data_IF_533402087780
#
_entry.id   IF_533402087780
#
_cell.length_a   1.000
_cell.length_b   1.000
_cell.length_c   1.000
_cell.angle_alpha   90.00
_cell.angle_beta   90.00
_cell.angle_gamma   90.00
#
_symmetry.space_group_name_H-M   'P 1'
#
loop_
_entity.id
_entity.type
_entity.pdbx_description
1 polymer ?
2 non-polymer ?
3 non-polymer ?
4 water ?
#
# COMPACT_ATOMS: atom_id res chain seq x y z
N UNK A 17 27.08 7.01 13.35
CA UNK A 17 26.08 7.11 12.24
C UNK A 17 25.14 5.91 12.21
N UNK A 18 24.10 5.92 13.06
CA UNK A 18 23.17 4.78 13.16
C UNK A 18 22.25 4.64 11.96
N UNK A 19 21.78 3.42 11.73
CA UNK A 19 20.86 3.12 10.62
C UNK A 19 19.65 2.30 11.08
N UNK A 20 18.58 2.36 10.29
CA UNK A 20 17.39 1.52 10.51
C UNK A 20 17.31 0.49 9.38
N UNK A 21 17.08 -0.76 9.74
CA UNK A 21 16.86 -1.83 8.77
C UNK A 21 15.36 -2.10 8.62
N UNK A 22 14.84 -1.83 7.43
CA UNK A 22 13.41 -2.01 7.14
C UNK A 22 13.18 -3.31 6.36
N UNK A 23 12.27 -4.15 6.87
CA UNK A 23 12.00 -5.47 6.30
C UNK A 23 10.54 -5.60 5.85
N UNK A 24 10.35 -6.12 4.65
CA UNK A 24 9.02 -6.44 4.14
C UNK A 24 8.99 -7.84 3.54
N UNK A 25 8.52 -8.79 4.33
CA UNK A 25 8.38 -10.17 3.86
C UNK A 25 7.05 -10.36 3.15
N UNK A 26 7.12 -10.53 1.83
CA UNK A 26 5.94 -10.81 1.02
C UNK A 26 5.64 -12.30 0.96
N UNK A 27 4.77 -12.68 0.02
CA UNK A 27 4.39 -14.07 -0.17
C UNK A 27 5.52 -14.92 -0.76
N UNK A 28 6.38 -14.29 -1.58
CA UNK A 28 7.47 -14.99 -2.25
C UNK A 28 8.79 -14.21 -2.24
N UNK A 29 8.91 -13.21 -1.37
CA UNK A 29 10.09 -12.35 -1.34
C UNK A 29 10.36 -11.71 0.03
N UNK A 30 11.55 -11.16 0.19
CA UNK A 30 11.89 -10.31 1.34
C UNK A 30 12.51 -9.01 0.82
N UNK A 31 11.73 -7.95 0.80
CA UNK A 31 12.20 -6.64 0.36
C UNK A 31 12.75 -5.88 1.56
N UNK A 32 14.03 -5.54 1.52
CA UNK A 32 14.67 -4.83 2.62
C UNK A 32 15.32 -3.51 2.19
N UNK A 33 15.46 -2.60 3.14
CA UNK A 33 16.13 -1.32 2.92
C UNK A 33 16.86 -0.86 4.18
N UNK A 34 17.99 -0.19 3.98
CA UNK A 34 18.76 0.38 5.08
C UNK A 34 18.73 1.89 4.96
N UNK A 35 18.21 2.56 5.99
CA UNK A 35 18.07 4.01 5.99
C UNK A 35 18.86 4.67 7.10
N UNK A 36 19.49 5.80 6.78
CA UNK A 36 20.21 6.60 7.76
C UNK A 36 19.22 7.26 8.72
N UNK A 37 19.52 7.20 10.02
CA UNK A 37 18.63 7.74 11.05
C UNK A 37 18.52 9.27 10.97
N UNK A 38 19.64 9.93 10.69
CA UNK A 38 19.71 11.40 10.75
C UNK A 38 18.98 12.10 9.59
N UNK A 39 18.91 11.45 8.44
CA UNK A 39 18.36 12.06 7.24
C UNK A 39 17.24 11.25 6.57
N UNK A 40 17.12 9.99 6.98
CA UNK A 40 16.19 9.02 6.38
C UNK A 40 16.52 8.70 4.92
N UNK A 41 17.81 8.76 4.59
CA UNK A 41 18.30 8.43 3.26
C UNK A 41 18.54 6.93 3.12
N UNK A 42 18.16 6.37 1.97
CA UNK A 42 18.42 4.97 1.68
C UNK A 42 19.89 4.77 1.32
N UNK A 43 20.58 3.95 2.11
CA UNK A 43 22.00 3.66 1.88
C UNK A 43 22.19 2.32 1.17
N UNK A 44 21.21 1.43 1.34
CA UNK A 44 21.21 0.12 0.70
C UNK A 44 19.79 -0.41 0.55
N UNK A 45 19.49 -0.95 -0.63
CA UNK A 45 18.20 -1.58 -0.90
C UNK A 45 18.42 -2.92 -1.58
N UNK A 46 17.50 -3.86 -1.35
CA UNK A 46 17.62 -5.20 -1.92
C UNK A 46 16.34 -6.02 -1.87
N UNK A 47 16.39 -7.20 -2.47
CA UNK A 47 15.25 -8.11 -2.55
C UNK A 47 15.71 -9.57 -2.64
N UNK A 48 15.16 -10.41 -1.76
CA UNK A 48 15.42 -11.84 -1.78
C UNK A 48 14.24 -12.57 -2.43
N UNK A 49 14.25 -12.57 -3.77
CA UNK A 49 13.12 -13.05 -4.56
C UNK A 49 13.06 -14.57 -4.70
N UNK A 50 11.90 -15.09 -5.08
CA UNK A 50 11.69 -16.51 -5.32
C UNK A 50 11.81 -17.38 -4.08
N UNK A 51 11.16 -16.95 -3.00
CA UNK A 51 11.22 -17.67 -1.72
C UNK A 51 10.50 -19.02 -1.76
N UNK A 52 11.06 -19.99 -1.06
CA UNK A 52 10.56 -21.38 -1.02
C UNK A 52 10.63 -22.11 -2.37
N UNK A 53 11.38 -21.53 -3.31
CA UNK A 53 11.57 -22.11 -4.64
C UNK A 53 13.00 -22.65 -4.78
N UNK A 54 13.19 -23.59 -5.70
CA UNK A 54 14.51 -24.15 -5.98
C UNK A 54 15.52 -23.10 -6.45
N UNK A 55 15.01 -22.02 -7.02
CA UNK A 55 15.85 -20.88 -7.44
C UNK A 55 15.51 -19.60 -6.67
N UNK A 56 16.25 -19.35 -5.60
CA UNK A 56 16.02 -18.19 -4.74
C UNK A 56 17.22 -17.24 -4.72
N UNK A 57 17.13 -16.17 -5.49
CA UNK A 57 18.22 -15.20 -5.62
C UNK A 57 18.03 -13.95 -4.76
N UNK A 58 19.14 -13.46 -4.21
CA UNK A 58 19.17 -12.22 -3.44
C UNK A 58 20.00 -11.17 -4.19
N UNK A 59 19.34 -10.10 -4.61
CA UNK A 59 19.99 -9.06 -5.42
C UNK A 59 20.01 -7.69 -4.74
N UNK A 60 21.13 -7.39 -4.09
CA UNK A 60 21.32 -6.13 -3.38
C UNK A 60 21.76 -5.02 -4.34
N UNK A 61 20.97 -3.95 -4.42
CA UNK A 61 21.25 -2.77 -5.24
C UNK A 61 21.35 -3.03 -6.74
N UNK A 62 21.54 -4.29 -7.12
CA UNK A 62 21.73 -4.68 -8.51
C UNK A 62 23.17 -5.00 -8.84
N UNK A 63 24.09 -4.71 -7.92
CA UNK A 63 25.53 -4.89 -8.14
C UNK A 63 25.93 -6.37 -8.24
N UNK A 64 25.21 -7.23 -7.54
CA UNK A 64 25.47 -8.66 -7.54
C UNK A 64 24.21 -9.46 -7.23
N UNK A 65 23.65 -10.14 -8.25
CA UNK A 65 22.50 -11.04 -8.03
C UNK A 65 22.96 -12.41 -7.50
N UNK A 66 23.39 -12.43 -6.23
CA UNK A 66 23.81 -13.67 -5.56
C UNK A 66 22.69 -14.69 -5.50
N UNK A 67 23.04 -15.97 -5.47
CA UNK A 67 22.06 -17.05 -5.59
C UNK A 67 22.03 -18.00 -4.39
N UNK A 68 20.84 -18.53 -4.11
CA UNK A 68 20.64 -19.58 -3.13
C UNK A 68 19.57 -20.56 -3.63
N UNK A 69 19.61 -21.79 -3.12
CA UNK A 69 18.67 -22.83 -3.56
C UNK A 69 17.82 -23.37 -2.42
N UNK A 70 16.50 -23.33 -2.61
CA UNK A 70 15.51 -23.83 -1.64
C UNK A 70 15.83 -23.45 -0.20
N UNK A 71 15.69 -22.17 0.12
CA UNK A 71 16.02 -21.64 1.44
C UNK A 71 14.84 -20.93 2.09
N UNK A 72 14.74 -21.08 3.41
CA UNK A 72 13.64 -20.48 4.18
C UNK A 72 13.79 -18.96 4.39
N UNK A 73 12.78 -18.35 5.00
CA UNK A 73 12.78 -16.91 5.30
C UNK A 73 13.96 -16.49 6.18
N UNK A 74 14.36 -17.36 7.11
CA UNK A 74 15.48 -17.08 8.01
C UNK A 74 16.83 -17.14 7.30
N UNK A 75 16.94 -18.06 6.33
CA UNK A 75 18.18 -18.24 5.57
C UNK A 75 18.45 -17.05 4.66
N UNK A 76 17.39 -16.51 4.06
CA UNK A 76 17.49 -15.31 3.22
C UNK A 76 17.85 -14.08 4.05
N UNK A 77 17.37 -14.04 5.30
CA UNK A 77 17.69 -12.96 6.23
C UNK A 77 19.11 -13.11 6.79
N UNK A 78 19.54 -14.36 6.99
CA UNK A 78 20.90 -14.66 7.45
C UNK A 78 21.93 -14.33 6.38
N UNK A 79 21.48 -14.34 5.12
CA UNK A 79 22.30 -13.90 4.00
C UNK A 79 22.51 -12.38 4.07
N UNK A 80 21.45 -11.64 4.35
CA UNK A 80 21.52 -10.18 4.53
C UNK A 80 22.43 -9.82 5.69
N UNK A 81 22.29 -10.55 6.80
CA UNK A 81 23.09 -10.33 8.01
C UNK A 81 24.60 -10.48 7.76
N UNK A 82 24.96 -11.42 6.89
CA UNK A 82 26.35 -11.61 6.48
C UNK A 82 26.81 -10.50 5.54
N UNK A 83 25.93 -10.10 4.62
CA UNK A 83 26.22 -9.04 3.66
C UNK A 83 26.42 -7.68 4.32
N UNK A 84 25.59 -7.39 5.33
CA UNK A 84 25.69 -6.16 6.09
C UNK A 84 26.96 -6.10 6.93
N UNK A 85 27.38 -7.25 7.47
CA UNK A 85 28.63 -7.37 8.20
C UNK A 85 29.84 -7.25 7.26
N UNK A 86 29.68 -7.75 6.04
CA UNK A 86 30.71 -7.65 5.00
C UNK A 86 30.96 -6.20 4.60
N UNK A 87 29.91 -5.38 4.66
CA UNK A 87 30.01 -3.95 4.39
C UNK A 87 30.13 -3.11 5.67
N UNK A 88 30.45 -3.78 6.78
CA UNK A 88 30.66 -3.14 8.09
C UNK A 88 29.47 -2.31 8.60
N UNK A 89 28.25 -2.77 8.30
CA UNK A 89 27.04 -2.05 8.70
C UNK A 89 26.39 -2.60 9.97
N UNK A 90 26.76 -3.82 10.35
CA UNK A 90 26.14 -4.52 11.50
C UNK A 90 26.06 -3.69 12.78
N UNK A 91 27.16 -3.04 13.15
CA UNK A 91 27.19 -2.21 14.36
C UNK A 91 26.38 -0.92 14.26
N UNK A 92 26.00 -0.53 13.04
CA UNK A 92 25.22 0.69 12.82
C UNK A 92 23.71 0.46 12.94
N UNK A 93 23.28 -0.79 12.84
CA UNK A 93 21.86 -1.16 12.91
C UNK A 93 21.29 -0.91 14.31
N UNK A 94 20.77 0.30 14.52
CA UNK A 94 20.22 0.71 15.81
C UNK A 94 18.77 0.26 15.99
N UNK A 95 18.03 0.20 14.89
CA UNK A 95 16.60 -0.12 14.92
C UNK A 95 16.23 -1.03 13.74
N UNK A 96 15.21 -1.86 13.92
CA UNK A 96 14.69 -2.68 12.83
C UNK A 96 13.17 -2.48 12.68
N UNK A 97 12.75 -2.17 11.46
CA UNK A 97 11.33 -1.95 11.16
C UNK A 97 10.72 -3.09 10.36
N UNK A 98 9.57 -3.58 10.83
CA UNK A 98 8.87 -4.68 10.17
C UNK A 98 7.52 -4.24 9.63
N UNK A 99 7.29 -4.51 8.33
CA UNK A 99 5.99 -4.28 7.73
C UNK A 99 5.06 -5.45 8.01
N UNK A 100 3.91 -5.16 8.61
CA UNK A 100 2.90 -6.17 8.89
C UNK A 100 1.66 -5.91 8.04
N UNK A 101 1.18 -6.96 7.38
CA UNK A 101 0.04 -6.85 6.47
C UNK A 101 -1.29 -6.57 7.18
N UNK A 102 -1.50 -7.18 8.34
CA UNK A 102 -2.80 -7.11 9.02
C UNK A 102 -2.67 -7.04 10.54
N UNK A 103 -3.18 -5.96 11.13
CA UNK A 103 -3.15 -5.77 12.58
C UNK A 103 -4.49 -5.92 13.28
N UNK A 104 -5.48 -6.46 12.56
CA UNK A 104 -6.83 -6.63 13.08
C UNK A 104 -7.38 -5.40 13.76
N UNK A 105 -7.99 -5.59 14.93
CA UNK A 105 -8.47 -4.48 15.76
C UNK A 105 -7.52 -4.22 16.91
N UNK A 106 -6.53 -5.10 17.06
CA UNK A 106 -5.59 -5.05 18.18
C UNK A 106 -4.55 -3.94 18.06
N UNK A 107 -4.27 -3.52 16.83
CA UNK A 107 -3.23 -2.52 16.60
C UNK A 107 -3.74 -1.26 15.92
N UNK A 108 -3.51 -0.13 16.58
CA UNK A 108 -3.96 1.18 16.11
C UNK A 108 -2.79 2.08 15.73
N UNK A 109 -1.59 1.64 16.09
CA UNK A 109 -0.35 2.40 15.86
C UNK A 109 0.86 1.46 15.83
N UNK A 110 2.01 1.99 15.43
CA UNK A 110 3.26 1.22 15.40
C UNK A 110 3.77 0.96 16.82
N UNK A 111 4.21 -0.27 17.06
CA UNK A 111 4.63 -0.69 18.40
C UNK A 111 6.03 -1.32 18.42
N UNK A 112 6.73 -1.17 19.55
CA UNK A 112 7.94 -1.92 19.82
C UNK A 112 7.58 -3.38 20.00
N UNK A 113 8.25 -4.26 19.26
CA UNK A 113 7.95 -5.69 19.28
C UNK A 113 8.40 -6.33 20.59
N UNK A 114 7.47 -7.06 21.21
CA UNK A 114 7.73 -7.88 22.39
C UNK A 114 7.04 -9.24 22.19
N UNK A 115 7.19 -10.14 23.15
CA UNK A 115 6.50 -11.44 23.12
C UNK A 115 4.98 -11.28 23.06
N UNK A 116 4.48 -10.23 23.71
CA UNK A 116 3.06 -9.87 23.67
C UNK A 116 2.62 -9.49 22.25
N UNK A 117 3.43 -8.67 21.59
CA UNK A 117 3.14 -8.19 20.24
C UNK A 117 3.12 -9.35 19.24
N UNK A 118 4.04 -10.30 19.40
CA UNK A 118 4.10 -11.48 18.54
C UNK A 118 2.84 -12.34 18.70
N UNK A 119 2.45 -12.61 19.95
CA UNK A 119 1.22 -13.33 20.24
C UNK A 119 0.01 -12.68 19.57
N UNK A 120 -0.06 -11.36 19.66
CA UNK A 120 -1.17 -10.59 19.10
C UNK A 120 -1.22 -10.57 17.57
N UNK A 121 -0.04 -10.49 16.94
CA UNK A 121 0.07 -10.64 15.49
C UNK A 121 -0.34 -12.04 15.05
N UNK A 122 -0.01 -13.05 15.86
CA UNK A 122 -0.40 -14.42 15.58
C UNK A 122 -1.92 -14.64 15.76
N UNK A 123 -2.54 -13.83 16.63
CA UNK A 123 -3.98 -13.88 16.85
C UNK A 123 -4.78 -13.35 15.66
N UNK A 124 -4.29 -12.30 15.03
CA UNK A 124 -4.97 -11.66 13.91
C UNK A 124 -4.60 -12.26 12.55
N UNK A 125 -3.62 -13.16 12.56
CA UNK A 125 -3.11 -13.80 11.33
C UNK A 125 -4.13 -14.54 10.48
N UNK A 126 -5.20 -15.11 11.09
CA UNK A 126 -6.25 -15.71 10.25
C UNK A 126 -6.95 -14.72 9.30
N UNK A 127 -6.87 -13.43 9.59
CA UNK A 127 -7.46 -12.39 8.75
C UNK A 127 -6.68 -12.17 7.45
N UNK A 128 -5.41 -12.57 7.45
CA UNK A 128 -4.56 -12.56 6.25
C UNK A 128 -3.51 -13.67 6.33
N UNK A 129 -3.91 -14.94 6.09
CA UNK A 129 -3.07 -16.12 6.33
C UNK A 129 -1.73 -16.12 5.59
N UNK A 130 -1.75 -15.86 4.29
CA UNK A 130 -0.53 -15.90 3.48
C UNK A 130 0.51 -14.88 3.96
N UNK A 131 0.12 -13.60 3.94
CA UNK A 131 1.04 -12.50 4.23
C UNK A 131 1.52 -12.41 5.69
N UNK A 132 0.60 -12.60 6.63
CA UNK A 132 0.93 -12.44 8.06
C UNK A 132 1.90 -13.47 8.64
N UNK A 133 1.79 -14.72 8.21
CA UNK A 133 2.73 -15.76 8.65
C UNK A 133 4.13 -15.52 8.09
N UNK A 134 4.20 -14.93 6.90
CA UNK A 134 5.48 -14.51 6.32
C UNK A 134 6.11 -13.38 7.14
N UNK A 135 5.29 -12.44 7.60
CA UNK A 135 5.75 -11.33 8.44
C UNK A 135 6.31 -11.81 9.78
N UNK A 136 5.68 -12.82 10.35
CA UNK A 136 6.11 -13.43 11.61
C UNK A 136 7.42 -14.18 11.45
N UNK A 137 7.57 -14.85 10.30
CA UNK A 137 8.82 -15.54 9.95
C UNK A 137 9.98 -14.54 9.88
N UNK A 138 9.69 -13.35 9.35
CA UNK A 138 10.66 -12.26 9.30
C UNK A 138 11.05 -11.75 10.67
N UNK A 139 10.07 -11.61 11.56
CA UNK A 139 10.30 -11.16 12.94
C UNK A 139 11.18 -12.15 13.69
N UNK A 140 10.81 -13.42 13.63
CA UNK A 140 11.55 -14.51 14.27
C UNK A 140 13.01 -14.57 13.81
N UNK A 141 13.20 -14.41 12.49
CA UNK A 141 14.54 -14.39 11.90
C UNK A 141 15.35 -13.18 12.34
N UNK A 142 14.79 -11.99 12.22
CA UNK A 142 15.47 -10.74 12.58
C UNK A 142 15.78 -10.67 14.07
N UNK A 143 14.93 -11.27 14.89
CA UNK A 143 15.16 -11.32 16.34
C UNK A 143 16.34 -12.21 16.71
N UNK A 144 16.51 -13.30 15.97
CA UNK A 144 17.65 -14.20 16.14
C UNK A 144 18.97 -13.50 15.83
N UNK A 145 19.01 -12.83 14.68
CA UNK A 145 20.24 -12.21 14.19
C UNK A 145 20.57 -10.87 14.86
N UNK A 146 19.54 -10.21 15.40
CA UNK A 146 19.72 -8.91 16.05
C UNK A 146 18.95 -8.82 17.38
N UNK A 147 19.39 -9.58 18.41
CA UNK A 147 18.67 -9.57 19.69
C UNK A 147 18.86 -8.27 20.48
N UNK A 148 20.03 -7.68 20.37
CA UNK A 148 20.35 -6.44 21.09
C UNK A 148 19.75 -5.20 20.43
N UNK A 149 19.04 -5.41 19.33
CA UNK A 149 18.48 -4.31 18.54
C UNK A 149 16.96 -4.22 18.73
N UNK A 150 16.50 -3.03 19.12
CA UNK A 150 15.08 -2.71 19.23
C UNK A 150 14.38 -2.94 17.88
N UNK A 151 13.21 -3.58 17.93
CA UNK A 151 12.46 -3.91 16.73
C UNK A 151 11.02 -3.43 16.80
N UNK A 152 10.55 -2.87 15.68
CA UNK A 152 9.27 -2.19 15.61
C UNK A 152 8.38 -2.81 14.53
N UNK A 153 7.10 -2.98 14.84
CA UNK A 153 6.13 -3.48 13.86
C UNK A 153 5.22 -2.37 13.37
N UNK A 154 5.12 -2.23 12.04
CA UNK A 154 4.27 -1.22 11.42
C UNK A 154 3.23 -1.88 10.53
N UNK A 155 1.96 -1.60 10.83
CA UNK A 155 0.83 -2.33 10.25
C UNK A 155 0.18 -1.58 9.10
N UNK A 156 -0.22 -2.33 8.07
CA UNK A 156 -0.93 -1.78 6.91
C UNK A 156 -2.35 -1.31 7.23
N UNK A 157 -2.89 -1.79 8.35
CA UNK A 157 -4.29 -1.56 8.70
C UNK A 157 -4.50 -0.48 9.77
N UNK A 158 -3.47 -0.23 10.58
CA UNK A 158 -3.62 0.56 11.81
C UNK A 158 -4.18 1.97 11.62
N UNK A 159 -3.86 2.60 10.49
CA UNK A 159 -4.33 3.95 10.20
C UNK A 159 -5.84 4.03 10.00
N UNK A 160 -6.43 2.96 9.48
CA UNK A 160 -7.88 2.91 9.22
C UNK A 160 -8.71 2.49 10.45
N UNK A 161 -8.07 2.37 11.61
CA UNK A 161 -8.77 1.96 12.84
C UNK A 161 -9.62 3.06 13.44
N UNK A 162 -9.49 4.27 12.90
CA UNK A 162 -10.29 5.41 13.33
C UNK A 162 -11.63 5.49 12.61
N UNK A 163 -11.89 4.51 11.74
CA UNK A 163 -13.17 4.43 11.04
C UNK A 163 -14.33 4.12 12.00
N UNK A 164 -15.42 4.88 11.84
CA UNK A 164 -16.64 4.68 12.61
C UNK A 164 -17.33 3.40 12.13
N UNK A 165 -18.10 2.74 13.02
CA UNK A 165 -18.79 1.48 12.70
C UNK A 165 -19.60 1.54 11.40
N UNK A 166 -20.30 2.65 11.16
CA UNK A 166 -21.09 2.86 9.94
C UNK A 166 -20.23 2.79 8.67
N UNK A 167 -18.95 3.12 8.82
CA UNK A 167 -18.01 3.11 7.70
C UNK A 167 -17.32 1.76 7.50
N UNK A 168 -17.21 0.96 8.56
CA UNK A 168 -16.51 -0.33 8.44
C UNK A 168 -17.38 -1.58 8.45
N UNK A 169 -18.66 -1.43 8.82
CA UNK A 169 -19.58 -2.56 8.80
C UNK A 169 -20.04 -2.90 7.39
N UNK A 170 -20.19 -4.19 7.13
CA UNK A 170 -20.87 -4.68 5.95
C UNK A 170 -22.35 -4.92 6.28
N UNK A 171 -23.19 -4.89 5.25
CA UNK A 171 -24.62 -5.12 5.40
C UNK A 171 -24.96 -6.56 5.74
N UNK A 172 -23.93 -7.37 6.02
CA UNK A 172 -24.11 -8.76 6.41
C UNK A 172 -24.80 -8.87 7.77
N UNK A 173 -25.40 -10.05 8.07
CA UNK A 173 -25.95 -10.28 9.40
C UNK A 173 -24.93 -10.02 10.49
N UNK A 174 -25.36 -9.35 11.57
CA UNK A 174 -24.49 -8.93 12.68
C UNK A 174 -23.58 -10.04 13.21
N UNK A 175 -24.08 -11.28 13.17
CA UNK A 175 -23.33 -12.45 13.62
C UNK A 175 -21.92 -12.52 13.01
N UNK A 176 -21.83 -12.26 11.71
CA UNK A 176 -20.56 -12.32 10.98
C UNK A 176 -19.52 -11.32 11.47
N UNK A 177 -19.99 -10.18 11.99
CA UNK A 177 -19.08 -9.18 12.55
C UNK A 177 -18.63 -9.52 13.98
N UNK A 178 -19.59 -9.74 14.87
CA UNK A 178 -19.29 -9.96 16.28
C UNK A 178 -18.63 -11.31 16.56
N UNK A 179 -19.07 -12.33 15.83
CA UNK A 179 -18.57 -13.70 16.01
C UNK A 179 -17.31 -14.00 15.18
N UNK A 180 -17.31 -13.59 13.92
CA UNK A 180 -16.21 -13.93 12.99
C UNK A 180 -15.26 -12.78 12.66
N UNK A 181 -15.64 -11.55 13.02
CA UNK A 181 -14.79 -10.39 12.78
C UNK A 181 -14.78 -9.89 11.34
N UNK A 182 -15.87 -10.14 10.62
CA UNK A 182 -16.01 -9.66 9.24
C UNK A 182 -16.39 -8.18 9.25
N UNK A 183 -15.48 -7.36 8.73
CA UNK A 183 -15.64 -5.91 8.68
C UNK A 183 -14.60 -5.34 7.72
N UNK A 184 -14.74 -4.06 7.38
CA UNK A 184 -13.75 -3.35 6.59
C UNK A 184 -12.51 -3.09 7.45
N UNK A 185 -11.33 -3.33 6.88
CA UNK A 185 -10.08 -2.95 7.51
C UNK A 185 -9.36 -1.91 6.66
N UNK A 186 -9.22 -2.20 5.36
CA UNK A 186 -8.52 -1.30 4.45
C UNK A 186 -7.02 -1.42 4.58
N UNK A 187 -6.31 -1.01 3.54
CA UNK A 187 -4.86 -1.18 3.47
C UNK A 187 -4.17 0.06 2.89
N UNK A 188 -2.87 -0.06 2.61
CA UNK A 188 -2.03 1.08 2.23
C UNK A 188 -2.01 2.17 3.31
N UNK A 189 -2.28 1.75 4.54
CA UNK A 189 -2.42 2.67 5.67
C UNK A 189 -1.17 3.45 6.00
N UNK A 190 -0.01 2.82 5.83
CA UNK A 190 1.28 3.47 6.05
C UNK A 190 1.53 4.53 4.98
N UNK A 191 1.20 4.19 3.73
CA UNK A 191 1.27 5.15 2.62
C UNK A 191 0.29 6.31 2.81
N UNK A 192 -0.99 5.99 3.01
CA UNK A 192 -2.04 6.99 3.20
C UNK A 192 -1.68 7.96 4.33
N UNK A 193 -1.18 7.41 5.44
CA UNK A 193 -0.73 8.18 6.59
C UNK A 193 0.45 9.08 6.25
N UNK A 194 1.50 8.51 5.66
CA UNK A 194 2.68 9.28 5.26
C UNK A 194 2.33 10.41 4.31
N UNK A 195 1.57 10.09 3.26
CA UNK A 195 1.15 11.08 2.26
C UNK A 195 0.31 12.19 2.87
N UNK A 196 -0.56 11.84 3.82
CA UNK A 196 -1.34 12.81 4.58
C UNK A 196 -0.45 13.83 5.29
N UNK A 197 0.50 13.33 6.11
CA UNK A 197 1.41 14.20 6.86
C UNK A 197 2.12 15.17 5.93
N UNK A 198 2.54 14.67 4.76
CA UNK A 198 3.26 15.48 3.78
C UNK A 198 2.36 16.52 3.12
N UNK A 199 1.08 16.19 2.97
CA UNK A 199 0.12 17.06 2.31
C UNK A 199 -0.20 18.31 3.11
N UNK A 200 -0.21 18.18 4.44
CA UNK A 200 -0.50 19.32 5.32
C UNK A 200 0.54 20.42 5.19
N UNK A 201 1.80 20.05 5.00
CA UNK A 201 2.86 21.02 4.77
C UNK A 201 2.77 21.62 3.36
N UNK A 202 2.72 20.76 2.35
CA UNK A 202 2.65 21.18 0.95
C UNK A 202 1.47 22.11 0.65
N UNK A 203 0.31 21.80 1.23
CA UNK A 203 -0.91 22.57 0.98
C UNK A 203 -1.17 23.66 2.02
N UNK A 204 -0.24 23.79 2.98
CA UNK A 204 -0.34 24.75 4.08
C UNK A 204 -1.67 24.62 4.83
N UNK A 205 -1.96 23.39 5.26
CA UNK A 205 -3.22 23.10 5.94
C UNK A 205 -3.02 22.84 7.42
N UNK A 206 -4.02 23.21 8.21
CA UNK A 206 -4.08 22.82 9.61
C UNK A 206 -4.64 21.41 9.68
N UNK A 207 -3.81 20.47 10.14
CA UNK A 207 -4.19 19.06 10.26
C UNK A 207 -5.51 18.88 11.01
N UNK A 208 -5.70 19.64 12.08
CA UNK A 208 -6.88 19.54 12.94
C UNK A 208 -8.18 20.03 12.28
N UNK A 209 -8.04 20.80 11.19
CA UNK A 209 -9.19 21.26 10.40
C UNK A 209 -8.90 21.08 8.91
N UNK A 210 -9.07 19.86 8.43
CA UNK A 210 -8.71 19.51 7.06
C UNK A 210 -9.52 18.32 6.52
N UNK A 211 -9.65 18.28 5.20
CA UNK A 211 -10.28 17.16 4.51
C UNK A 211 -9.50 16.79 3.26
N UNK A 212 -8.90 15.60 3.28
CA UNK A 212 -8.11 15.13 2.15
C UNK A 212 -8.65 13.81 1.58
N UNK A 213 -8.42 13.64 0.28
CA UNK A 213 -8.61 12.34 -0.38
C UNK A 213 -7.25 11.92 -0.91
N UNK A 214 -6.79 10.74 -0.51
CA UNK A 214 -5.54 10.20 -0.99
C UNK A 214 -5.82 9.02 -1.90
N UNK A 215 -5.39 9.14 -3.15
CA UNK A 215 -5.52 8.07 -4.12
C UNK A 215 -4.18 7.36 -4.28
N UNK A 216 -4.06 6.22 -3.62
CA UNK A 216 -2.88 5.37 -3.76
C UNK A 216 -3.09 4.47 -4.97
N UNK A 217 -2.34 4.74 -6.03
CA UNK A 217 -2.50 4.01 -7.27
C UNK A 217 -1.21 3.29 -7.69
N UNK A 218 -1.20 1.98 -7.49
CA UNK A 218 -0.12 1.11 -7.96
C UNK A 218 -0.74 -0.15 -8.55
N UNK A 219 0.01 -1.25 -8.55
CA UNK A 219 -0.55 -2.55 -8.91
C UNK A 219 -1.76 -2.88 -8.04
N UNK A 220 -1.62 -2.66 -6.73
CA UNK A 220 -2.75 -2.64 -5.81
C UNK A 220 -3.10 -1.19 -5.54
N UNK A 221 -4.39 -0.87 -5.53
CA UNK A 221 -4.82 0.52 -5.43
C UNK A 221 -5.97 0.74 -4.45
N UNK A 222 -5.91 1.85 -3.71
CA UNK A 222 -6.96 2.20 -2.76
C UNK A 222 -7.11 3.71 -2.58
N UNK A 223 -8.32 4.12 -2.23
CA UNK A 223 -8.61 5.50 -1.85
C UNK A 223 -8.75 5.56 -0.34
N UNK A 224 -8.50 6.74 0.23
CA UNK A 224 -8.69 6.98 1.66
C UNK A 224 -9.10 8.42 1.92
N UNK A 225 -10.16 8.59 2.69
CA UNK A 225 -10.61 9.91 3.14
C UNK A 225 -9.98 10.23 4.48
N UNK A 226 -9.21 11.31 4.54
CA UNK A 226 -8.58 11.74 5.77
C UNK A 226 -9.21 13.04 6.26
N UNK A 227 -9.98 12.93 7.34
CA UNK A 227 -10.68 14.06 7.93
C UNK A 227 -9.99 14.44 9.24
N UNK A 228 -9.55 15.69 9.33
CA UNK A 228 -8.85 16.20 10.53
C UNK A 228 -7.68 15.33 11.00
N UNK A 229 -6.94 14.78 10.05
CA UNK A 229 -5.77 13.94 10.32
C UNK A 229 -6.06 12.47 10.51
N UNK A 230 -7.35 12.12 10.53
CA UNK A 230 -7.78 10.74 10.78
C UNK A 230 -8.45 10.12 9.57
N UNK A 231 -8.15 8.84 9.33
CA UNK A 231 -8.82 8.06 8.30
C UNK A 231 -10.29 7.85 8.68
N UNK A 232 -11.19 8.29 7.81
CA UNK A 232 -12.63 8.16 8.06
C UNK A 232 -13.33 7.24 7.05
N UNK A 233 -12.68 6.99 5.92
CA UNK A 233 -13.16 6.04 4.92
C UNK A 233 -11.99 5.55 4.09
N UNK A 234 -12.07 4.30 3.63
CA UNK A 234 -11.05 3.72 2.75
C UNK A 234 -11.69 2.65 1.84
N UNK A 235 -11.14 2.48 0.64
CA UNK A 235 -11.82 1.71 -0.40
C UNK A 235 -11.65 0.19 -0.30
N UNK A 236 -10.48 -0.27 0.17
CA UNK A 236 -10.27 -1.70 0.39
C UNK A 236 -11.07 -2.16 1.61
N UNK A 237 -11.41 -3.45 1.65
CA UNK A 237 -12.25 -3.98 2.71
C UNK A 237 -11.50 -4.82 3.72
N UNK A 238 -12.09 -5.97 4.03
CA UNK A 238 -11.44 -6.98 4.88
C UNK A 238 -10.18 -7.49 4.16
N UNK A 239 -10.30 -7.63 2.84
CA UNK A 239 -9.18 -8.05 2.00
C UNK A 239 -8.89 -6.94 0.97
N UNK A 240 -7.71 -7.01 0.31
CA UNK A 240 -7.40 -6.06 -0.76
C UNK A 240 -8.22 -6.22 -2.05
N UNK A 241 -9.27 -7.03 -2.02
CA UNK A 241 -10.09 -7.27 -3.22
C UNK A 241 -11.18 -6.21 -3.47
N UNK A 242 -11.55 -5.45 -2.45
CA UNK A 242 -12.65 -4.48 -2.57
C UNK A 242 -12.17 -3.10 -3.00
N UNK A 243 -13.06 -2.39 -3.71
CA UNK A 243 -12.84 -0.99 -4.04
C UNK A 243 -12.54 -0.77 -5.50
N UNK A 244 -11.41 -0.11 -5.75
CA UNK A 244 -10.96 0.21 -7.10
C UNK A 244 -10.63 -1.03 -7.91
N UNK A 245 -10.82 -0.94 -9.21
CA UNK A 245 -10.22 -1.89 -10.14
C UNK A 245 -8.70 -1.68 -10.09
N UNK A 246 -7.95 -2.77 -10.14
CA UNK A 246 -6.50 -2.70 -9.99
C UNK A 246 -5.76 -3.40 -11.12
N UNK A 247 -4.48 -3.69 -10.92
CA UNK A 247 -3.65 -4.38 -11.93
C UNK A 247 -4.22 -5.72 -12.35
N UNK A 248 -4.38 -6.63 -11.39
CA UNK A 248 -4.93 -7.95 -11.63
C UNK A 248 -6.24 -8.20 -10.86
N UNK A 249 -6.62 -7.23 -10.04
CA UNK A 249 -7.82 -7.35 -9.20
C UNK A 249 -9.02 -6.58 -9.77
N UNK A 250 -10.17 -7.21 -9.71
CA UNK A 250 -11.41 -6.67 -10.29
C UNK A 250 -11.93 -5.43 -9.57
N UNK A 251 -11.75 -5.39 -8.26
CA UNK A 251 -12.35 -4.35 -7.43
C UNK A 251 -13.78 -4.70 -7.11
N UNK A 252 -14.60 -3.70 -6.80
CA UNK A 252 -16.03 -3.90 -6.53
C UNK A 252 -16.65 -4.78 -7.60
N UNK A 253 -17.31 -5.84 -7.16
CA UNK A 253 -18.02 -6.75 -8.07
C UNK A 253 -19.32 -7.25 -7.44
N UNK A 254 -20.40 -7.21 -8.23
CA UNK A 254 -21.71 -7.67 -7.83
C UNK A 254 -21.65 -9.14 -7.41
N UNK A 255 -22.01 -9.40 -6.15
CA UNK A 255 -21.98 -10.76 -5.61
C UNK A 255 -23.02 -11.65 -6.30
N UNK A 256 -24.14 -11.04 -6.69
CA UNK A 256 -25.16 -11.72 -7.48
C UNK A 256 -24.64 -12.16 -8.83
N UNK A 257 -23.82 -11.32 -9.44
CA UNK A 257 -23.18 -11.62 -10.72
C UNK A 257 -22.20 -12.77 -10.57
N UNK A 258 -21.47 -12.79 -9.45
CA UNK A 258 -20.50 -13.84 -9.16
C UNK A 258 -21.17 -15.19 -8.93
N UNK A 259 -22.33 -15.16 -8.26
CA UNK A 259 -23.13 -16.37 -8.03
C UNK A 259 -23.78 -16.87 -9.32
N UNK A 260 -24.13 -15.94 -10.20
CA UNK A 260 -24.69 -16.25 -11.51
C UNK A 260 -23.65 -16.93 -12.40
N UNK A 261 -22.41 -16.44 -12.31
CA UNK A 261 -21.28 -17.02 -13.05
C UNK A 261 -21.05 -18.47 -12.62
N UNK A 262 -21.13 -18.72 -11.31
CA UNK A 262 -20.93 -20.05 -10.74
C UNK A 262 -21.88 -21.10 -11.32
N UNK A 263 -23.15 -20.72 -11.49
CA UNK A 263 -24.17 -21.63 -12.02
C UNK A 263 -23.90 -22.04 -13.47
N UNK A 264 -23.35 -21.11 -14.25
CA UNK A 264 -23.07 -21.34 -15.67
C UNK A 264 -21.76 -22.08 -15.93
N UNK A 265 -20.72 -21.74 -15.18
CA UNK A 265 -19.37 -22.29 -15.39
C UNK A 265 -19.06 -23.49 -14.50
N UNK A 266 -19.84 -23.67 -13.44
CA UNK A 266 -19.61 -24.75 -12.48
C UNK A 266 -18.46 -24.44 -11.52
N UNK A 267 -17.92 -23.23 -11.62
CA UNK A 267 -16.82 -22.79 -10.77
C UNK A 267 -17.25 -22.59 -9.32
N UNK A 268 -16.30 -22.73 -8.41
CA UNK A 268 -16.55 -22.55 -6.98
C UNK A 268 -16.12 -21.15 -6.52
N UNK A 269 -16.32 -20.87 -5.24
CA UNK A 269 -15.90 -19.61 -4.63
C UNK A 269 -14.38 -19.44 -4.74
N UNK A 270 -13.65 -20.51 -4.47
CA UNK A 270 -12.18 -20.51 -4.57
C UNK A 270 -11.68 -20.29 -6.00
N UNK A 271 -12.35 -20.94 -6.96
CA UNK A 271 -12.03 -20.77 -8.37
C UNK A 271 -12.14 -19.30 -8.77
N UNK A 272 -13.27 -18.68 -8.41
CA UNK A 272 -13.53 -17.28 -8.70
C UNK A 272 -12.70 -16.33 -7.84
N UNK A 273 -12.26 -16.82 -6.67
CA UNK A 273 -11.34 -16.08 -5.80
C UNK A 273 -10.04 -15.76 -6.53
N UNK A 274 -9.45 -16.77 -7.16
CA UNK A 274 -8.21 -16.61 -7.93
C UNK A 274 -8.42 -15.70 -9.14
N UNK A 275 -9.54 -15.88 -9.84
CA UNK A 275 -9.88 -15.07 -11.01
C UNK A 275 -9.95 -13.59 -10.65
N UNK A 276 -10.70 -13.27 -9.59
CA UNK A 276 -10.89 -11.90 -9.11
C UNK A 276 -9.57 -11.26 -8.65
N UNK A 277 -8.69 -12.07 -8.07
CA UNK A 277 -7.44 -11.60 -7.50
C UNK A 277 -6.26 -11.56 -8.48
N UNK A 278 -6.19 -12.53 -9.39
CA UNK A 278 -4.99 -12.74 -10.20
C UNK A 278 -5.17 -12.58 -11.72
N UNK A 279 -6.41 -12.62 -12.20
CA UNK A 279 -6.66 -12.64 -13.65
C UNK A 279 -7.57 -11.51 -14.13
N UNK A 280 -7.95 -10.62 -13.22
CA UNK A 280 -8.92 -9.58 -13.51
C UNK A 280 -8.25 -8.20 -13.67
N UNK A 281 -9.02 -7.14 -13.43
CA UNK A 281 -8.52 -5.77 -13.46
C UNK A 281 -8.07 -5.31 -14.84
N UNK A 282 -7.01 -4.51 -14.87
CA UNK A 282 -6.43 -4.01 -16.12
C UNK A 282 -6.01 -5.16 -17.01
N UNK A 283 -5.37 -6.18 -16.43
CA UNK A 283 -4.98 -7.40 -17.12
C UNK A 283 -6.20 -8.12 -17.71
N UNK A 284 -7.27 -8.20 -16.90
CA UNK A 284 -8.49 -8.90 -17.28
C UNK A 284 -9.24 -8.30 -18.45
N UNK A 285 -9.46 -6.98 -18.40
CA UNK A 285 -10.22 -6.30 -19.45
C UNK A 285 -9.42 -6.19 -20.75
N UNK A 286 -8.21 -5.64 -20.67
CA UNK A 286 -7.36 -5.41 -21.84
C UNK A 286 -6.89 -6.71 -22.49
N UNK A 287 -6.70 -7.75 -21.68
CA UNK A 287 -6.18 -9.03 -22.15
C UNK A 287 -4.74 -8.92 -22.63
N UNK A 288 -4.06 -7.87 -22.17
CA UNK A 288 -2.74 -7.51 -22.66
C UNK A 288 -1.74 -7.48 -21.52
N UNK A 289 -1.94 -6.56 -20.57
CA UNK A 289 -1.05 -6.38 -19.44
C UNK A 289 -1.72 -5.70 -18.24
N UNK A 290 -1.16 -5.93 -17.05
CA UNK A 290 -1.56 -5.21 -15.84
C UNK A 290 -0.79 -3.89 -15.73
N UNK A 291 0.31 -3.78 -16.47
CA UNK A 291 1.17 -2.60 -16.46
C UNK A 291 0.53 -1.47 -17.26
N UNK A 292 0.46 -0.29 -16.65
CA UNK A 292 -0.13 0.88 -17.32
C UNK A 292 0.74 1.48 -18.42
N UNK A 293 2.06 1.40 -18.25
CA UNK A 293 3.00 1.85 -19.28
C UNK A 293 2.72 1.15 -20.61
N UNK A 294 2.47 -0.16 -20.53
CA UNK A 294 2.11 -0.98 -21.69
C UNK A 294 0.78 -0.53 -22.29
N UNK A 295 -0.23 -0.37 -21.43
CA UNK A 295 -1.60 -0.07 -21.88
C UNK A 295 -1.77 1.34 -22.44
N UNK A 296 -1.07 2.30 -21.85
CA UNK A 296 -1.10 3.69 -22.33
C UNK A 296 -0.56 3.80 -23.76
N UNK A 297 0.53 3.09 -24.02
CA UNK A 297 1.14 3.06 -25.35
C UNK A 297 0.26 2.26 -26.33
N UNK A 298 -0.37 1.21 -25.81
CA UNK A 298 -1.32 0.42 -26.61
C UNK A 298 -2.51 1.27 -27.06
N UNK A 299 -3.02 2.12 -26.18
CA UNK A 299 -4.14 3.01 -26.51
C UNK A 299 -3.73 4.06 -27.54
N UNK A 300 -2.53 4.61 -27.38
CA UNK A 300 -2.00 5.56 -28.34
C UNK A 300 -1.90 4.94 -29.73
N UNK A 301 -1.72 3.62 -29.78
CA UNK A 301 -1.68 2.85 -31.02
C UNK A 301 -3.05 2.30 -31.42
N UNK A 302 -4.10 2.78 -30.76
CA UNK A 302 -5.48 2.47 -31.13
C UNK A 302 -6.04 1.13 -30.68
N UNK A 303 -5.43 0.53 -29.65
CA UNK A 303 -5.94 -0.71 -29.06
C UNK A 303 -7.22 -0.41 -28.28
N UNK A 304 -8.31 -1.07 -28.67
CA UNK A 304 -9.64 -0.79 -28.14
C UNK A 304 -9.85 -1.27 -26.70
N UNK A 305 -9.42 -2.49 -26.42
CA UNK A 305 -9.59 -3.09 -25.09
C UNK A 305 -8.68 -2.47 -24.02
N UNK A 306 -7.54 -1.94 -24.45
CA UNK A 306 -6.64 -1.22 -23.56
C UNK A 306 -7.23 0.13 -23.19
N UNK A 307 -7.89 0.76 -24.16
CA UNK A 307 -8.57 2.04 -23.97
C UNK A 307 -9.71 1.91 -22.96
N UNK A 308 -10.47 0.81 -23.08
CA UNK A 308 -11.60 0.53 -22.20
C UNK A 308 -11.15 0.21 -20.78
N UNK A 309 -10.09 -0.59 -20.65
CA UNK A 309 -9.52 -0.93 -19.35
C UNK A 309 -9.09 0.34 -18.59
N UNK A 310 -8.48 1.27 -19.31
CA UNK A 310 -8.05 2.54 -18.74
C UNK A 310 -9.25 3.43 -18.37
N UNK A 311 -10.23 3.52 -19.26
CA UNK A 311 -11.44 4.31 -19.01
C UNK A 311 -12.25 3.76 -17.83
N UNK A 312 -12.37 2.43 -17.75
CA UNK A 312 -13.02 1.75 -16.63
C UNK A 312 -12.28 2.02 -15.32
N UNK A 313 -10.95 1.88 -15.38
CA UNK A 313 -10.04 2.15 -14.28
C UNK A 313 -10.23 3.58 -13.77
N UNK A 314 -10.21 4.54 -14.69
CA UNK A 314 -10.40 5.96 -14.37
C UNK A 314 -11.78 6.23 -13.77
N UNK A 315 -12.81 5.65 -14.40
CA UNK A 315 -14.20 5.86 -13.97
C UNK A 315 -14.41 5.38 -12.54
N UNK A 316 -13.84 4.22 -12.21
CA UNK A 316 -13.96 3.65 -10.87
C UNK A 316 -13.14 4.40 -9.82
N UNK A 317 -12.03 5.00 -10.24
CA UNK A 317 -11.24 5.87 -9.37
C UNK A 317 -11.99 7.15 -9.02
N UNK A 318 -12.60 7.78 -10.04
CA UNK A 318 -13.35 9.01 -9.86
C UNK A 318 -14.57 8.80 -8.96
N UNK A 319 -15.23 7.68 -9.16
CA UNK A 319 -16.43 7.33 -8.41
C UNK A 319 -16.12 7.18 -6.93
N UNK A 320 -15.04 6.45 -6.62
CA UNK A 320 -14.61 6.27 -5.25
C UNK A 320 -14.00 7.52 -4.61
N UNK A 321 -13.37 8.37 -5.42
CA UNK A 321 -12.83 9.62 -4.89
C UNK A 321 -13.98 10.52 -4.40
N UNK A 322 -14.97 10.71 -5.28
CA UNK A 322 -16.15 11.53 -4.96
C UNK A 322 -16.96 10.94 -3.81
N UNK A 323 -17.10 9.61 -3.81
CA UNK A 323 -17.79 8.90 -2.74
C UNK A 323 -17.15 9.05 -1.38
N UNK A 324 -15.83 8.88 -1.33
CA UNK A 324 -15.06 9.06 -0.08
C UNK A 324 -15.11 10.48 0.45
N UNK A 325 -15.33 11.45 -0.44
CA UNK A 325 -15.41 12.86 -0.06
C UNK A 325 -16.64 13.16 0.82
N UNK A 326 -17.65 12.31 0.73
CA UNK A 326 -18.87 12.44 1.54
C UNK A 326 -18.57 12.33 3.04
N UNK A 327 -17.51 11.59 3.38
CA UNK A 327 -17.07 11.43 4.77
C UNK A 327 -16.28 12.64 5.30
N UNK A 328 -16.17 13.68 4.49
CA UNK A 328 -15.49 14.91 4.89
C UNK A 328 -16.49 16.03 5.11
N UNK A 329 -16.12 16.99 5.96
CA UNK A 329 -16.92 18.20 6.17
C UNK A 329 -16.58 19.25 5.12
N UNK A 330 -15.34 19.21 4.65
CA UNK A 330 -14.84 20.13 3.63
C UNK A 330 -13.70 19.45 2.87
N UNK A 331 -13.72 19.57 1.55
CA UNK A 331 -12.67 18.99 0.71
C UNK A 331 -11.60 20.02 0.36
N UNK A 332 -10.40 19.82 0.88
CA UNK A 332 -9.29 20.75 0.65
C UNK A 332 -8.35 20.26 -0.45
N UNK A 333 -8.08 18.96 -0.47
CA UNK A 333 -7.13 18.41 -1.42
C UNK A 333 -7.39 16.99 -1.89
N UNK A 334 -6.93 16.70 -3.10
CA UNK A 334 -6.86 15.35 -3.62
C UNK A 334 -5.40 15.06 -3.94
N UNK A 335 -4.86 14.00 -3.33
CA UNK A 335 -3.45 13.67 -3.48
C UNK A 335 -3.28 12.34 -4.21
N UNK A 336 -2.45 12.37 -5.26
CA UNK A 336 -2.11 11.17 -6.01
C UNK A 336 -0.77 10.63 -5.55
N UNK A 337 -0.69 9.30 -5.46
CA UNK A 337 0.54 8.63 -5.08
C UNK A 337 0.59 7.20 -5.63
N UNK A 338 1.71 6.51 -5.41
CA UNK A 338 1.92 5.18 -5.95
C UNK A 338 2.53 5.25 -7.35
N UNK A 339 2.99 4.10 -7.85
CA UNK A 339 3.60 4.02 -9.18
C UNK A 339 2.79 4.69 -10.27
N UNK A 340 1.47 4.52 -10.24
CA UNK A 340 0.56 5.12 -11.22
C UNK A 340 0.29 6.59 -10.91
N UNK A 341 -0.02 6.89 -9.64
CA UNK A 341 -0.32 8.25 -9.22
C UNK A 341 0.84 9.22 -9.34
N UNK A 342 2.06 8.69 -9.20
CA UNK A 342 3.26 9.51 -9.28
C UNK A 342 3.70 9.76 -10.73
N UNK A 343 3.50 8.76 -11.59
CA UNK A 343 4.10 8.74 -12.91
C UNK A 343 3.17 8.89 -14.12
N UNK A 344 1.86 8.67 -13.92
CA UNK A 344 0.92 8.72 -15.04
C UNK A 344 0.26 10.08 -15.23
N UNK A 345 0.79 10.84 -16.18
CA UNK A 345 0.21 12.13 -16.59
C UNK A 345 -1.22 11.93 -17.09
N UNK A 346 -1.45 10.83 -17.81
CA UNK A 346 -2.74 10.56 -18.45
C UNK A 346 -3.86 10.22 -17.47
N UNK A 347 -3.61 9.22 -16.61
CA UNK A 347 -4.61 8.80 -15.63
C UNK A 347 -5.03 9.94 -14.71
N UNK A 348 -4.05 10.69 -14.21
CA UNK A 348 -4.32 11.85 -13.35
C UNK A 348 -5.24 12.86 -14.01
N UNK A 349 -4.94 13.21 -15.26
CA UNK A 349 -5.77 14.17 -15.99
C UNK A 349 -7.17 13.64 -16.25
N UNK A 350 -7.26 12.38 -16.65
CA UNK A 350 -8.55 11.74 -16.93
C UNK A 350 -9.43 11.67 -15.70
N UNK A 351 -8.82 11.30 -14.56
CA UNK A 351 -9.51 11.28 -13.27
C UNK A 351 -10.00 12.68 -12.88
N UNK A 352 -9.12 13.68 -12.99
CA UNK A 352 -9.46 15.05 -12.62
C UNK A 352 -10.53 15.65 -13.54
N UNK A 353 -10.47 15.33 -14.82
CA UNK A 353 -11.50 15.77 -15.78
C UNK A 353 -12.84 15.09 -15.51
N UNK A 354 -12.78 13.88 -14.96
CA UNK A 354 -13.97 13.14 -14.53
C UNK A 354 -14.53 13.66 -13.20
N UNK A 355 -13.84 14.61 -12.57
CA UNK A 355 -14.28 15.16 -11.30
C UNK A 355 -14.52 16.67 -11.37
N UNK A 356 -14.95 17.14 -12.54
CA UNK A 356 -15.28 18.55 -12.73
C UNK A 356 -16.46 18.98 -11.87
N UNK A 357 -17.27 18.00 -11.48
CA UNK A 357 -18.42 18.21 -10.59
C UNK A 357 -18.00 18.76 -9.22
N UNK A 358 -16.80 18.40 -8.78
CA UNK A 358 -16.24 18.89 -7.52
C UNK A 358 -15.53 20.23 -7.71
N UNK A 359 -15.45 20.68 -8.97
CA UNK A 359 -14.89 21.98 -9.30
C UNK A 359 -13.39 21.99 -9.49
N UNK A 360 -12.82 20.83 -9.84
CA UNK A 360 -11.37 20.72 -10.06
C UNK A 360 -10.96 21.29 -11.42
N UNK A 361 -9.92 22.12 -11.40
CA UNK A 361 -9.31 22.63 -12.62
C UNK A 361 -7.84 22.18 -12.65
N UNK A 362 -7.45 21.53 -13.74
CA UNK A 362 -6.08 21.02 -13.87
C UNK A 362 -5.13 22.00 -14.56
N UNK A 363 -3.91 22.07 -14.05
CA UNK A 363 -2.81 22.74 -14.74
C UNK A 363 -2.00 21.70 -15.48
N UNK A 364 -2.18 21.65 -16.81
CA UNK A 364 -1.62 20.56 -17.62
C UNK A 364 -0.09 20.60 -17.69
N UNK A 365 0.49 21.78 -17.82
CA UNK A 365 1.95 21.92 -17.77
C UNK A 365 2.53 21.38 -16.45
N UNK A 366 1.86 21.69 -15.34
CA UNK A 366 2.26 21.17 -14.03
C UNK A 366 2.02 19.66 -13.93
N UNK A 367 0.91 19.19 -14.51
CA UNK A 367 0.61 17.76 -14.54
C UNK A 367 1.54 16.97 -15.47
N UNK A 368 2.12 17.67 -16.44
CA UNK A 368 3.06 17.07 -17.39
C UNK A 368 4.39 16.69 -16.75
N UNK A 369 4.75 17.39 -15.67
CA UNK A 369 6.02 17.18 -14.97
C UNK A 369 6.19 15.73 -14.48
N UNK A 370 7.38 15.14 -14.73
CA UNK A 370 7.65 13.79 -14.25
C UNK A 370 7.92 13.74 -12.74
N UNK A 371 7.99 12.54 -12.19
CA UNK A 371 8.11 12.33 -10.75
C UNK A 371 9.36 12.94 -10.09
N UNK A 372 10.38 13.22 -10.91
CA UNK A 372 11.60 13.88 -10.46
C UNK A 372 11.33 15.22 -9.77
N UNK A 373 10.18 15.82 -10.07
CA UNK A 373 9.77 17.08 -9.45
C UNK A 373 9.14 16.89 -8.07
N UNK A 374 9.01 15.63 -7.65
CA UNK A 374 8.59 15.27 -6.30
C UNK A 374 7.22 15.76 -5.88
N UNK A 375 7.14 16.31 -4.68
CA UNK A 375 5.88 16.82 -4.14
C UNK A 375 5.51 18.13 -4.84
N UNK A 376 4.41 18.09 -5.57
CA UNK A 376 4.06 19.17 -6.50
C UNK A 376 2.55 19.35 -6.67
N UNK A 377 2.12 20.60 -6.79
CA UNK A 377 0.73 20.94 -7.10
C UNK A 377 0.51 20.78 -8.61
N UNK A 378 -0.59 20.14 -9.00
CA UNK A 378 -0.90 19.93 -10.41
C UNK A 378 -2.22 20.59 -10.84
N UNK A 379 -2.89 21.25 -9.91
CA UNK A 379 -4.13 21.96 -10.19
C UNK A 379 -3.90 23.45 -10.43
N UNK A 380 -4.75 24.05 -11.25
CA UNK A 380 -4.71 25.49 -11.52
C UNK A 380 -5.20 26.27 -10.30
N UNK A 381 -4.91 27.57 -10.28
CA UNK A 381 -5.30 28.44 -9.16
C UNK A 381 -6.81 28.55 -8.88
N UNK A 382 -7.64 28.78 -9.93
CA UNK A 382 -9.10 28.91 -9.71
C UNK A 382 -9.83 27.59 -9.40
N UNK A 383 -9.08 26.51 -9.18
CA UNK A 383 -9.65 25.24 -8.76
C UNK A 383 -10.13 25.34 -7.31
N UNK A 384 -11.34 24.86 -7.04
CA UNK A 384 -11.93 24.89 -5.70
C UNK A 384 -11.21 23.95 -4.74
N UNK A 385 -10.58 22.92 -5.30
CA UNK A 385 -9.83 21.92 -4.54
C UNK A 385 -8.40 21.85 -5.09
N UNK A 386 -7.43 21.74 -4.19
CA UNK A 386 -6.03 21.58 -4.60
C UNK A 386 -5.77 20.12 -4.99
N UNK A 387 -5.13 19.93 -6.13
CA UNK A 387 -4.67 18.60 -6.54
C UNK A 387 -3.15 18.56 -6.52
N UNK A 388 -2.61 17.45 -6.04
CA UNK A 388 -1.16 17.32 -5.89
C UNK A 388 -0.69 15.89 -6.08
N UNK A 389 0.58 15.76 -6.44
CA UNK A 389 1.25 14.48 -6.47
C UNK A 389 2.26 14.48 -5.33
N UNK A 390 2.21 13.45 -4.49
CA UNK A 390 3.18 13.28 -3.43
C UNK A 390 3.70 11.84 -3.47
N UNK A 391 4.99 11.67 -3.81
CA UNK A 391 5.60 10.33 -3.83
C UNK A 391 5.56 9.67 -2.46
N UNK A 392 5.04 8.46 -2.40
CA UNK A 392 4.95 7.72 -1.14
C UNK A 392 6.28 7.07 -0.78
N UNK A 393 6.53 6.96 0.51
CA UNK A 393 7.75 6.36 1.02
C UNK A 393 7.45 5.53 2.27
N UNK A 394 6.95 4.31 2.03
CA UNK A 394 6.53 3.43 3.11
C UNK A 394 7.71 3.02 3.99
N UNK A 395 8.88 2.87 3.38
CA UNK A 395 10.12 2.58 4.09
C UNK A 395 10.50 3.70 5.07
N UNK A 396 10.33 4.94 4.62
CA UNK A 396 10.66 6.12 5.43
C UNK A 396 9.73 6.27 6.62
N UNK A 397 8.43 6.06 6.39
CA UNK A 397 7.42 6.14 7.45
C UNK A 397 7.67 5.07 8.52
N UNK A 398 7.97 3.84 8.08
CA UNK A 398 8.35 2.75 8.98
C UNK A 398 9.57 3.14 9.82
N UNK A 399 10.56 3.74 9.16
CA UNK A 399 11.79 4.19 9.82
C UNK A 399 11.51 5.31 10.82
N UNK A 400 10.70 6.28 10.43
CA UNK A 400 10.32 7.40 11.30
C UNK A 400 9.58 6.93 12.55
N UNK A 401 8.78 5.88 12.40
CA UNK A 401 8.11 5.25 13.53
C UNK A 401 9.12 4.58 14.45
N UNK A 402 10.06 3.86 13.86
CA UNK A 402 11.12 3.18 14.59
C UNK A 402 12.01 4.16 15.34
N UNK A 403 12.36 5.27 14.70
CA UNK A 403 13.18 6.32 15.31
C UNK A 403 12.47 6.95 16.50
N UNK A 404 11.19 7.27 16.33
CA UNK A 404 10.34 7.81 17.40
C UNK A 404 10.27 6.87 18.60
N UNK A 405 10.11 5.57 18.33
CA UNK A 405 10.04 4.56 19.38
C UNK A 405 11.41 4.18 19.95
N UNK A 406 12.46 4.75 19.36
CA UNK A 406 13.83 4.54 19.84
C UNK A 406 14.17 5.32 21.10
N UNK A 407 13.34 6.33 21.40
CA UNK A 407 13.50 7.17 22.58
C UNK A 407 12.74 6.63 23.80
N UNK A 408 11.96 5.58 23.57
CA UNK A 408 11.09 4.99 24.59
C UNK A 408 11.88 4.10 25.55
N UNK A 409 11.40 4.01 26.79
CA UNK A 409 11.98 3.10 27.79
C UNK A 409 10.99 1.98 28.12
N UNK A 410 11.26 0.79 27.58
CA UNK A 410 10.41 -0.37 27.77
C UNK A 410 11.01 -1.36 28.77
X LIG B 1 -0.78 -11.14 -3.57
X LIG B 1 -2.03 -11.49 -2.97
X LIG B 1 0.16 -12.34 -3.49
X LIG B 1 1.46 -11.90 -3.09
X LIG C 1 -22.66 -17.36 12.58
X LIG C 1 -21.47 -17.11 13.34
X LIG C 1 -22.31 -17.40 11.10
X LIG C 1 -22.78 -18.63 10.52
X LIG D 1 3.25 -1.99 -6.44
X LIG D 1 3.99 -3.04 -7.23
X LIG D 1 1.96 -2.57 -5.88
X LIG D 1 4.14 -1.51 -5.31
X LIG D 1 2.85 -0.76 -7.40
X LIG D 1 3.85 0.47 -7.68
X LIG D 1 5.30 0.04 -7.61
X LIG D 1 3.56 1.63 -6.74
X LIG D 1 3.47 0.88 -9.18
X LIG D 1 3.71 -0.02 -10.25
X LIG D 1 2.67 0.26 -11.32
X LIG D 1 2.64 1.65 -11.62
X LIG D 1 3.01 -0.47 -12.61
X LIG D 1 2.28 -1.70 -12.69
X LIG D 1 2.60 0.50 -13.70
X LIG D 1 1.27 0.20 -14.14
X LIG D 1 2.60 1.87 -13.04
X LIG D 1 3.76 2.68 -13.48
X LIG D 1 5.03 2.59 -13.02
X LIG D 1 5.84 3.48 -13.64
X LIG D 1 5.09 4.17 -14.53
X LIG D 1 5.32 5.25 -15.51
X LIG D 1 6.45 5.75 -15.67
X LIG D 1 4.27 5.69 -16.24
X LIG D 1 3.03 5.16 -16.09
X LIG D 1 2.03 5.65 -16.86
X LIG D 1 2.76 4.16 -15.21
X LIG D 1 3.72 3.63 -14.41
#
# INVERSE_FOLDING_TARGET
MRGSHHHHHHGMASNEFPVVLVINCGSSSIKFSVLDVATCDVLMAGIADGMNTENAFLSINGDKPINLAHSNYEDALKAIAFELEKRDLTDSVALIGHRIAHGGELFTQSVIITDEIIDNIRRVSPLAPLHNYANLSGIDAARHLFPAVRQVAVFDTSFHQTLAPEAYLYGLPWEYFSSLGVRRYGFHGTSHRYVSRRAYELLDLDEKDSGLIVAHLGNGASICAVRNGQSVDTSMGMTPLEGLMMGTRSGDVDFGAMAWIAKETGQTLSDLERVVNKESGLLGISGLSSDLRVLEKAWHEGHERARLAIKTFVHRIARHIAGHAASLHRLDGIIFTGGIGENSVLIRQLVIEHLGVLGLTLDVEMNKQPNSHGERIISANPSQVICAVIPTNEEKMIALDAIHLGNVKAPVEFA
EDO C1 O1 C2 O2
EDO C1 O1 C2 O2
GDP PB O1B O2B O3B O3A PA O1A O2A O5' C5' C4' O4' C3' O3' C2' O2' C1' N9 C8 N7 C5 C6 O6 N1 C2 N2 N3 C4
#
